data_IF_552323673976
#
_entry.id   IF_552323673976
#
_cell.length_a   1.000
_cell.length_b   1.000
_cell.length_c   1.000
_cell.angle_alpha   90.00
_cell.angle_beta   90.00
_cell.angle_gamma   90.00
#
_symmetry.space_group_name_H-M   'P 1'
#
loop_
_entity.id
_entity.type
_entity.pdbx_description
1 polymer ?
#
# COMPACT_ATOMS: atom_id res chain seq x y z
N UNK A 1 11.41 3.40 -3.01
CA UNK A 1 10.39 4.70 -3.97
C UNK A 1 10.70 5.60 -3.22
N UNK A 2 9.98 6.37 -2.41
CA UNK A 2 9.57 7.38 -1.41
C UNK A 2 11.00 7.51 -0.75
N UNK A 3 11.13 7.29 -0.33
CA UNK A 3 12.90 7.03 0.84
C UNK A 3 13.53 7.48 -0.34
N UNK A 4 14.45 7.48 -1.21
CA UNK A 4 14.44 7.91 -2.38
C UNK A 4 14.30 8.71 -3.31
N UNK A 5 12.87 9.26 -3.07
CA UNK A 5 12.33 10.41 -3.55
C UNK A 5 12.54 11.87 -2.45
N UNK A 6 12.63 11.16 -1.11
CA UNK A 6 13.06 12.48 0.16
C UNK A 6 14.57 12.76 0.18
N UNK A 7 15.33 11.50 -0.08
CA UNK A 7 17.06 11.81 -0.74
C UNK A 7 17.11 12.81 -1.47
N UNK A 8 16.37 12.57 -3.01
CA UNK A 8 16.99 13.29 -4.22
C UNK A 8 16.13 14.73 -3.63
N UNK A 9 15.04 14.94 -3.00
CA UNK A 9 14.58 16.19 -2.40
C UNK A 9 15.41 17.09 -1.58
N UNK A 10 16.14 16.56 -1.15
CA UNK A 10 17.57 16.92 -0.07
C UNK A 10 18.33 17.97 -0.83
N UNK A 11 18.66 16.89 -1.97
CA UNK A 11 19.87 17.04 -2.86
C UNK A 11 19.61 18.54 -3.97
N UNK A 12 18.06 18.50 -4.27
CA UNK A 12 17.60 19.73 -4.71
C UNK A 12 17.11 20.67 -4.03
N UNK A 13 17.38 20.83 -2.64
CA UNK A 13 17.21 21.89 -1.66
C UNK A 13 16.01 22.06 -1.54
N UNK A 14 14.96 21.11 -1.65
CA UNK A 14 13.29 20.62 -1.47
C UNK A 14 13.15 20.31 0.22
N UNK A 15 13.59 20.91 1.10
CA UNK A 15 13.06 20.43 2.15
C UNK A 15 11.79 19.65 2.73
N UNK A 16 10.81 20.96 1.66
CA UNK A 16 9.18 20.67 2.31
C UNK A 16 8.60 18.85 1.85
N UNK A 17 9.56 19.22 0.58
CA UNK A 17 9.05 18.04 -0.52
C UNK A 17 9.94 16.29 0.30
N UNK A 18 11.04 16.60 0.36
CA UNK A 18 11.95 15.61 1.61
C UNK A 18 11.07 15.25 2.84
N UNK A 19 10.81 16.07 3.45
CA UNK A 19 9.76 15.71 4.45
C UNK A 19 8.30 15.19 4.20
N UNK A 20 7.70 15.29 3.34
CA UNK A 20 6.83 15.15 2.92
C UNK A 20 6.74 13.61 2.53
N UNK A 21 8.07 13.01 1.66
CA UNK A 21 7.75 12.13 1.27
C UNK A 21 8.40 11.18 2.05
N UNK A 22 9.47 11.23 3.49
CA UNK A 22 9.74 10.74 3.80
C UNK A 22 8.57 10.20 5.32
N UNK A 23 7.57 11.15 5.47
CA UNK A 23 6.63 10.96 5.97
C UNK A 23 5.73 10.07 5.63
N UNK A 24 5.19 10.26 4.29
CA UNK A 24 4.21 9.34 3.53
C UNK A 24 4.97 8.04 3.20
N UNK A 25 6.35 7.85 3.33
CA UNK A 25 7.20 6.74 3.32
C UNK A 25 7.22 5.66 4.69
N UNK A 26 7.03 6.41 5.97
CA UNK A 26 7.64 6.15 7.16
C UNK A 26 5.80 5.62 7.55
N UNK A 27 4.58 6.32 7.47
CA UNK A 27 3.72 6.51 7.51
C UNK A 27 3.26 4.56 6.47
N UNK A 28 3.28 4.64 5.35
CA UNK A 28 3.21 3.19 4.55
C UNK A 28 4.20 2.09 5.03
N UNK A 29 4.85 2.34 5.74
CA UNK A 29 5.83 1.40 6.59
C UNK A 29 4.90 0.74 7.64
N UNK A 30 4.27 1.73 8.27
CA UNK A 30 3.99 1.19 9.69
C UNK A 30 2.20 0.64 9.19
N UNK A 31 1.65 1.37 8.42
CA UNK A 31 -0.10 1.02 7.97
C UNK A 31 0.69 -0.72 7.05
N UNK A 32 1.52 -0.82 6.40
CA UNK A 32 1.63 -1.90 5.56
C UNK A 32 1.94 -2.90 6.09
N UNK A 33 2.51 -2.98 7.53
CA UNK A 33 3.16 -3.83 8.99
C UNK A 33 1.84 -4.18 9.55
N UNK A 34 1.10 -3.30 9.51
CA UNK A 34 -0.21 -3.84 10.85
C UNK A 34 -1.48 -4.47 9.68
N UNK A 35 -1.30 -3.73 8.62
CA UNK A 35 -2.71 -4.87 7.69
C UNK A 35 -2.06 -5.90 7.39
N UNK A 36 -0.85 -5.90 7.08
CA UNK A 36 -0.44 -7.49 6.61
C UNK A 36 -0.13 -9.00 8.09
N UNK A 37 0.28 -7.79 9.05
CA UNK A 37 0.18 -8.75 10.27
C UNK A 37 -1.15 -8.96 10.85
N UNK A 38 -2.31 -8.44 10.13
CA UNK A 38 -3.69 -8.78 10.00
C UNK A 38 -4.50 -9.93 9.21
N UNK A 39 -4.09 -9.97 7.99
CA UNK A 39 -4.33 -10.91 7.07
C UNK A 39 -3.25 -12.08 7.08
N UNK A 40 -2.31 -12.03 7.59
CA UNK A 40 -1.69 -13.17 8.14
C UNK A 40 -1.79 -13.97 9.18
N UNK A 41 -2.33 -13.45 10.37
CA UNK A 41 -3.05 -13.96 11.21
C UNK A 41 -4.23 -14.41 11.17
N UNK A 42 -5.34 -13.89 10.38
CA UNK A 42 -6.45 -14.13 9.82
C UNK A 42 -6.12 -15.26 9.07
N UNK A 43 -5.39 -15.22 8.04
CA UNK A 43 -4.78 -16.68 7.17
C UNK A 43 -4.80 -17.65 8.19
N UNK A 44 -3.84 -17.23 9.01
CA UNK A 44 -3.21 -18.55 9.86
C UNK A 44 -4.56 -19.54 10.56
N UNK A 45 -5.30 -18.84 11.13
CA UNK A 45 -6.43 -18.99 11.90
C UNK A 45 -7.49 -19.96 10.83
N UNK A 46 -7.55 -19.62 9.86
CA UNK A 46 -8.39 -20.42 8.71
C UNK A 46 -7.84 -21.57 8.39
N UNK A 47 -6.19 -21.43 8.54
CA UNK A 47 -5.25 -22.20 7.69
C UNK A 47 -5.18 -23.96 9.09
N UNK A 48 -5.55 -23.14 10.32
CA UNK A 48 -5.61 -24.00 11.84
C UNK A 48 -6.96 -24.59 11.73
N UNK A 49 -7.89 -24.18 11.51
CA UNK A 49 -9.42 -24.80 10.89
C UNK A 49 -9.47 -25.13 10.34
N UNK A 50 -8.96 -25.11 9.20
CA UNK A 50 -9.71 -25.75 8.06
C UNK A 50 -8.68 -27.26 7.43
N UNK A 51 -7.66 -27.25 8.20
CA UNK A 51 -6.14 -27.93 7.77
C UNK A 51 -5.47 -28.00 6.32
N UNK A 52 -6.15 -27.38 5.53
CA UNK A 52 -6.01 -26.87 3.95
C UNK A 52 -5.05 -25.32 3.57
N UNK A 53 -4.32 -25.50 2.38
CA UNK A 53 -3.87 -24.42 1.79
C UNK A 53 -4.39 -24.25 0.49
N UNK A 54 -5.27 -25.29 -0.21
CA UNK A 54 -5.84 -24.95 -1.37
C UNK A 54 -7.37 -24.66 -1.47
N UNK A 55 -7.42 -23.15 -2.00
CA UNK A 55 -8.85 -22.25 -1.95
C UNK A 55 -9.83 -22.66 -2.58
N UNK A 56 -9.33 -23.95 -3.41
CA UNK A 56 -10.64 -24.46 -4.06
C UNK A 56 -11.59 -25.54 -3.38
N UNK A 57 -11.13 -25.82 -1.98
CA UNK A 57 -11.58 -26.65 -1.25
C UNK A 57 -12.10 -25.61 0.48
N UNK A 58 -11.87 -24.40 0.25
CA UNK A 58 -12.05 -23.26 1.27
C UNK A 58 -13.48 -22.33 0.70
N UNK A 59 -14.62 -23.10 0.62
CA UNK A 59 -15.94 -22.58 0.77
C UNK A 59 -17.03 -21.95 2.02
N UNK A 60 -17.35 -21.02 1.92
CA UNK A 60 -18.63 -20.55 2.97
C UNK A 60 -17.30 -19.90 4.45
N UNK A 61 -16.27 -19.80 4.38
CA UNK A 61 -15.62 -19.31 5.54
C UNK A 61 -16.29 -18.02 5.89
N UNK A 62 -16.67 -17.69 5.54
CA UNK A 62 -17.43 -16.27 5.65
C UNK A 62 -18.50 -16.49 7.05
N UNK A 63 -19.40 -17.66 6.31
CA UNK A 63 -20.31 -18.16 7.45
C UNK A 63 -19.62 -19.01 8.92
N UNK A 64 -19.08 -19.93 8.64
CA UNK A 64 -17.87 -20.44 9.59
C UNK A 64 -17.29 -19.97 10.41
N UNK A 65 -16.68 -19.04 10.09
CA UNK A 65 -15.60 -17.47 11.43
C UNK A 65 -16.08 -16.39 10.45
N UNK A 66 -17.13 -15.90 10.66
CA UNK A 66 -17.16 -14.32 10.10
C UNK A 66 -16.61 -12.96 10.97
N UNK A 67 -16.07 -13.22 11.95
CA UNK A 67 -15.07 -12.40 12.91
C UNK A 67 -13.91 -12.48 11.98
N UNK A 68 -13.33 -13.79 11.64
CA UNK A 68 -11.85 -13.45 11.00
C UNK A 68 -12.33 -13.67 9.21
N UNK A 69 -12.99 -13.69 8.70
CA UNK A 69 -13.51 -13.48 7.53
C UNK A 69 -14.04 -11.64 7.45
N UNK A 70 -14.37 -10.80 8.28
CA UNK A 70 -14.85 -9.79 8.74
C UNK A 70 -13.06 -8.60 8.71
N UNK A 71 -12.49 -9.40 9.64
CA UNK A 71 -11.06 -8.83 9.38
C UNK A 71 -9.95 -9.05 8.32
N UNK A 72 -10.36 -9.88 7.71
CA UNK A 72 -9.29 -10.42 6.65
C UNK A 72 -9.97 -9.31 5.17
N UNK A 73 -11.45 -9.25 5.34
CA UNK A 73 -11.71 -8.43 4.19
C UNK A 73 -11.25 -7.03 4.89
N UNK A 74 -11.34 -6.13 6.04
CA UNK A 74 -10.77 -5.14 6.61
C UNK A 74 -9.63 -4.66 6.14
N UNK A 75 -8.52 -6.00 6.26
CA UNK A 75 -6.69 -6.32 6.17
C UNK A 75 -7.32 -5.91 4.54
N UNK A 76 -7.37 -6.54 3.77
CA UNK A 76 -7.65 -6.78 1.70
C UNK A 76 -7.99 -5.12 1.44
N UNK A 77 -9.30 -4.67 2.16
CA UNK A 77 -9.31 -3.19 1.23
C UNK A 77 -8.05 -1.92 1.91
N UNK A 78 -7.84 -2.37 3.19
CA UNK A 78 -7.11 -1.43 3.57
C UNK A 78 -5.71 -1.31 2.85
N UNK A 79 -5.16 -2.92 2.53
CA UNK A 79 -4.02 -3.09 1.56
C UNK A 79 -4.22 -2.19 0.21
N UNK A 80 -5.29 -2.67 0.18
CA UNK A 80 -5.40 -2.19 -1.67
C UNK A 80 -5.35 -0.65 -1.76
N UNK A 81 -5.50 0.01 -0.61
CA UNK A 81 -5.40 1.39 -0.75
C UNK A 81 -6.68 1.98 -0.76
N UNK A 82 -7.91 1.84 -0.51
CA UNK A 82 -8.90 1.93 -0.97
C UNK A 82 -9.51 2.58 0.29
N UNK A 83 -9.82 4.52 -0.04
CA UNK A 83 -10.15 5.03 1.25
C UNK A 83 -11.73 4.38 1.79
N UNK A 84 -11.83 4.60 3.14
CA UNK A 84 -11.16 5.63 4.36
C UNK A 84 -10.12 4.99 4.65
N UNK A 85 -9.45 4.25 4.57
CA UNK A 85 -7.88 3.68 5.30
C UNK A 85 -6.89 4.05 5.04
N UNK A 86 -5.91 4.68 6.37
CA UNK A 86 -4.91 5.40 6.49
C UNK A 86 -3.88 4.77 5.20
N UNK A 87 -3.64 3.42 4.51
CA UNK A 87 -3.10 2.76 3.71
C UNK A 87 -3.18 4.07 2.41
N UNK A 88 -4.68 4.53 2.52
CA UNK A 88 -4.55 5.65 1.23
C UNK A 88 -4.32 7.11 1.51
N UNK A 89 -4.28 7.46 2.77
CA UNK A 89 -3.45 8.81 3.43
C UNK A 89 -1.85 8.89 3.03
N UNK A 90 -1.25 7.82 3.34
CA UNK A 90 0.15 7.34 3.18
C UNK A 90 0.79 7.61 1.34
N UNK A 91 -0.52 6.76 0.68
CA UNK A 91 0.13 6.59 -0.91
C UNK A 91 -0.69 8.16 -1.08
N UNK A 92 -1.18 8.23 -0.84
CA UNK A 92 -1.83 9.85 -1.35
C UNK A 92 -0.77 10.99 -1.14
N UNK A 93 -0.21 11.33 -0.07
CA UNK A 93 1.06 11.96 0.32
C UNK A 93 2.11 11.50 -0.29
N UNK A 94 2.65 10.85 -1.06
CA UNK A 94 3.85 9.80 -1.46
C UNK A 94 3.34 10.48 -2.73
N UNK A 95 2.13 9.99 -3.12
CA UNK A 95 1.54 10.86 -4.86
C UNK A 95 1.76 12.27 -5.18
N UNK A 96 1.30 12.97 -3.98
CA UNK A 96 1.78 14.43 -3.90
C UNK A 96 2.94 15.26 -3.85
N UNK A 97 3.64 14.20 -3.21
CA UNK A 97 5.03 14.40 -3.34
C UNK A 97 6.05 14.12 -4.50
N UNK A 98 5.45 12.90 -4.91
CA UNK A 98 5.99 12.70 -6.43
C UNK A 98 5.41 13.95 -7.73
N UNK A 99 4.54 14.39 -7.41
CA UNK A 99 3.90 15.51 -8.56
C UNK A 99 4.44 17.07 -8.00
N UNK A 100 5.16 17.20 -7.02
CA UNK A 100 6.01 18.29 -6.15
C UNK A 100 7.39 17.89 -6.69
N UNK A 101 7.60 16.72 -7.40
CA UNK A 101 9.31 16.74 -7.66
C UNK A 101 8.96 16.96 -9.66
N UNK A 102 7.67 16.68 -9.85
CA UNK A 102 7.81 16.91 -11.09
C UNK A 102 7.86 18.14 -11.80
N UNK A 103 7.28 18.96 -10.60
CA UNK A 103 7.14 21.02 -10.96
C UNK A 103 8.72 21.64 -10.83
N UNK A 104 9.68 20.76 -10.97
CA UNK A 104 11.85 20.83 -10.72
C UNK A 104 12.12 21.25 -12.30
N UNK A 105 11.16 20.59 -12.96
CA UNK A 105 11.83 20.75 -14.22
C UNK A 105 12.93 20.28 -15.14
N UNK A 106 13.82 19.65 -13.59
CA UNK A 106 14.97 19.08 -13.70
C UNK A 106 14.55 17.46 -14.61
N UNK A 107 15.60 17.16 -15.61
CA UNK A 107 14.76 15.33 -16.00
C UNK A 107 15.17 14.35 -15.71
N UNK A 108 16.10 14.64 -14.34
CA UNK A 108 15.87 13.70 -13.52
C UNK A 108 14.81 13.58 -12.34
N UNK A 109 14.17 14.81 -12.20
CA UNK A 109 13.69 14.56 -11.39
C UNK A 109 12.22 14.69 -12.28
N UNK A 110 11.76 14.67 -13.27
CA UNK A 110 10.90 13.96 -13.98
C UNK A 110 10.64 12.81 -14.34
N UNK A 111 11.77 12.05 -14.23
CA UNK A 111 11.96 10.79 -14.72
C UNK A 111 11.79 9.85 -13.30
N UNK A 112 12.14 10.49 -12.34
CA UNK A 112 11.60 9.87 -11.16
C UNK A 112 10.51 10.15 -10.76
N UNK A 113 9.42 11.17 -10.69
CA UNK A 113 7.71 11.75 -10.70
C UNK A 113 7.34 10.44 -11.45
N UNK A 114 7.82 10.28 -13.04
CA UNK A 114 6.97 9.42 -13.61
C UNK A 114 7.71 7.60 -13.07
N UNK A 115 8.65 7.09 -12.71
CA UNK A 115 8.68 6.36 -12.04
C UNK A 115 8.06 6.10 -10.44
N UNK A 116 7.95 6.94 -9.83
CA UNK A 116 6.57 7.00 -8.70
C UNK A 116 5.16 6.54 -8.98
N UNK A 117 4.92 7.79 -10.27
CA UNK A 117 3.75 7.24 -10.75
C UNK A 117 3.17 6.22 -11.09
N UNK A 118 4.42 5.58 -12.01
CA UNK A 118 4.08 4.63 -12.57
C UNK A 118 3.58 3.17 -11.80
N UNK A 119 4.91 3.51 -10.91
CA UNK A 119 4.73 2.21 -9.81
C UNK A 119 3.42 2.23 -9.09
N UNK A 120 3.13 3.25 -8.20
CA UNK A 120 2.16 3.50 -7.71
C UNK A 120 0.61 3.19 -8.58
N UNK A 121 0.62 3.37 -9.52
CA UNK A 121 -1.06 2.92 -10.88
C UNK A 121 -0.48 1.88 -10.99
N UNK A 122 0.85 0.85 -11.43
CA UNK A 122 0.89 -0.66 -11.33
C UNK A 122 0.29 -1.34 -9.52
N UNK A 123 0.81 -0.86 -8.83
CA UNK A 123 1.19 -1.48 -7.90
C UNK A 123 -1.24 -1.77 -7.50
N UNK A 124 -1.42 -0.04 -7.25
CA UNK A 124 -2.94 -0.39 -7.44
C UNK A 124 -4.05 -1.10 -7.99
N UNK A 125 -3.39 -1.09 -9.95
CA UNK A 125 -3.91 -1.67 -10.82
C UNK A 125 -3.93 -3.07 -10.38
N UNK A 126 -2.70 -3.69 -10.36
CA UNK A 126 -2.89 -5.39 -9.81
C UNK A 126 -3.63 -5.70 -8.34
N UNK A 127 -3.47 -4.79 -7.19
CA UNK A 127 -4.52 -4.81 -6.09
C UNK A 127 -5.88 -5.10 -6.30
N UNK A 128 -6.40 -4.14 -7.15
CA UNK A 128 -7.86 -4.07 -7.70
C UNK A 128 -8.07 -5.43 -8.05
N UNK A 129 -7.18 -5.95 -9.88
CA UNK A 129 -7.54 -7.04 -10.74
C UNK A 129 -7.11 -7.88 -9.66
N UNK A 130 -6.13 -8.49 -8.61
CA UNK A 130 -6.68 -9.66 -7.71
C UNK A 130 -7.67 -9.58 -6.57
N UNK A 131 -8.09 -8.48 -6.20
CA UNK A 131 -9.46 -8.50 -5.11
C UNK A 131 -10.58 -9.08 -6.00
N UNK A 132 -10.68 -8.50 -7.35
CA UNK A 132 -11.35 -8.38 -8.16
C UNK A 132 -11.94 -9.85 -8.74
N UNK A 133 -11.09 -11.29 -8.96
CA UNK A 133 -11.36 -12.38 -8.82
C UNK A 133 -11.56 -12.84 -7.37
#
# INVERSE_FOLDING_TARGET
>A
MAIGCSILAIVWKQPFIAGAAMAGALLHILNHAVCKGMIFLASGVVYHTIGTRKLEVMGGIARSMPFTATCFAIGATAIAGLPPFNSFISEFIIFVAGLQVATLQEPAALLLAFLIMSGLALIGGLAVATYAR
#
